data_IF_771392225557
#
_entry.id   IF_771392225557
#
_cell.length_a   1.000
_cell.length_b   1.000
_cell.length_c   1.000
_cell.angle_alpha   90.00
_cell.angle_beta   90.00
_cell.angle_gamma   90.00
#
_symmetry.space_group_name_H-M   'P 1'
#
loop_
_entity.id
_entity.type
_entity.pdbx_description
1 polymer ?
#
# COMPACT_ATOMS: atom_id res chain seq x y z
N UNK A 1 2.84 15.91 1.27
CA UNK A 1 2.85 16.05 -0.34
C UNK A 1 1.81 15.62 -0.88
N UNK A 2 1.30 16.28 -2.05
CA UNK A 2 0.30 16.43 -2.77
C UNK A 2 0.44 14.67 -3.51
N UNK A 3 -0.86 13.97 -3.88
CA UNK A 3 -0.77 12.96 -4.31
C UNK A 3 -0.70 12.83 -5.58
N UNK A 4 -1.15 14.14 -6.34
CA UNK A 4 -0.94 14.13 -7.87
C UNK A 4 1.03 14.67 -7.99
N UNK A 5 1.41 14.36 -8.12
CA UNK A 5 3.19 15.08 -8.03
C UNK A 5 3.22 16.23 -9.14
N UNK A 6 2.26 16.02 -10.48
CA UNK A 6 2.44 16.93 -11.48
C UNK A 6 1.78 18.15 -11.22
N UNK A 7 2.48 19.55 -11.14
CA UNK A 7 1.56 20.49 -10.84
C UNK A 7 0.91 21.00 -12.22
N UNK A 8 0.08 21.90 -12.25
CA UNK A 8 -0.69 22.91 -13.05
C UNK A 8 0.36 23.28 -14.18
N UNK A 9 1.19 23.79 -14.27
CA UNK A 9 2.31 24.04 -15.08
C UNK A 9 2.97 22.85 -15.68
N UNK A 10 3.56 22.15 -15.47
CA UNK A 10 3.54 20.68 -15.78
C UNK A 10 2.41 19.92 -16.99
N UNK A 11 1.63 19.93 -16.40
CA UNK A 11 -0.17 19.17 -16.70
C UNK A 11 -0.27 20.40 -17.99
N UNK A 12 0.00 21.23 -18.24
CA UNK A 12 0.15 22.14 -18.93
C UNK A 12 1.37 21.89 -20.41
N UNK A 13 2.52 21.74 -19.85
CA UNK A 13 3.65 21.57 -20.83
C UNK A 13 3.48 19.90 -21.34
N UNK A 14 2.89 19.08 -20.47
CA UNK A 14 2.08 17.65 -20.29
C UNK A 14 1.72 17.53 -22.25
N UNK A 15 0.58 18.67 -21.83
CA UNK A 15 -0.76 18.78 -22.64
C UNK A 15 -0.19 19.52 -24.74
N UNK A 16 0.93 20.59 -24.29
CA UNK A 16 1.29 20.87 -25.51
C UNK A 16 2.39 20.11 -26.04
N UNK A 17 3.36 19.40 -25.39
CA UNK A 17 4.34 18.69 -25.83
C UNK A 17 3.30 17.83 -27.23
N UNK A 18 2.36 17.17 -26.74
CA UNK A 18 1.68 15.86 -27.25
C UNK A 18 0.30 16.59 -28.56
N UNK A 19 0.42 18.22 -28.21
CA UNK A 19 -0.58 18.37 -28.85
C UNK A 19 -2.53 17.86 -28.60
N UNK A 20 -2.79 18.18 -27.61
CA UNK A 20 -3.26 18.08 -27.04
C UNK A 20 -4.70 18.42 -26.17
N UNK A 21 -5.72 18.40 -25.74
CA UNK A 21 -6.71 18.74 -24.72
C UNK A 21 -6.52 17.90 -24.16
N UNK A 22 -7.10 17.96 -22.69
CA UNK A 22 -7.51 17.11 -21.06
C UNK A 22 -8.57 15.93 -21.82
N UNK A 23 -9.28 16.57 -22.65
CA UNK A 23 -10.44 15.64 -22.65
C UNK A 23 -9.90 14.64 -24.25
N UNK A 24 -9.50 15.29 -24.69
CA UNK A 24 -9.11 14.19 -25.73
C UNK A 24 -8.38 12.84 -25.31
N UNK A 25 -7.98 12.76 -24.61
CA UNK A 25 -6.94 11.56 -23.74
C UNK A 25 -7.72 10.47 -23.52
N UNK A 26 -9.50 10.79 -23.17
CA UNK A 26 -9.99 9.45 -23.00
C UNK A 26 -10.77 9.09 -24.15
N UNK A 27 -10.35 9.62 -25.37
CA UNK A 27 -11.23 9.70 -26.44
C UNK A 27 -11.42 7.81 -26.64
N UNK A 28 -10.96 7.03 -26.38
CA UNK A 28 -11.06 5.43 -26.32
C UNK A 28 -12.08 4.97 -25.49
N UNK A 29 -12.23 6.08 -24.40
CA UNK A 29 -13.59 5.56 -24.16
C UNK A 29 -14.92 5.72 -24.30
N UNK A 30 -15.53 4.72 -24.89
CA UNK A 30 -17.04 5.07 -25.07
C UNK A 30 -18.29 5.95 -24.53
N UNK A 31 -18.94 6.94 -24.72
CA UNK A 31 -19.35 7.98 -23.80
C UNK A 31 -20.21 7.10 -23.10
N UNK A 32 -21.22 6.20 -23.58
CA UNK A 32 -22.28 5.49 -22.42
C UNK A 32 -21.32 4.61 -21.43
N UNK A 33 -20.15 4.82 -21.46
CA UNK A 33 -19.36 4.33 -20.27
C UNK A 33 -18.79 5.05 -19.56
N UNK A 34 -19.17 6.27 -19.62
CA UNK A 34 -18.51 7.12 -18.88
C UNK A 34 -19.03 7.59 -17.66
N UNK A 35 -18.33 7.39 -16.54
CA UNK A 35 -19.08 7.70 -15.27
C UNK A 35 -18.84 9.37 -14.86
N UNK A 36 -19.56 9.87 -14.91
CA UNK A 36 -20.03 11.79 -14.69
C UNK A 36 -19.76 11.89 -13.31
N UNK A 37 -20.26 11.48 -12.25
CA UNK A 37 -20.54 11.21 -11.32
C UNK A 37 -20.38 10.47 -10.12
N UNK A 38 -19.30 10.45 -9.53
CA UNK A 38 -19.29 10.12 -8.13
C UNK A 38 -19.76 10.36 -6.90
N UNK A 39 -21.00 9.39 -6.44
CA UNK A 39 -21.51 9.96 -5.36
C UNK A 39 -20.92 9.99 -4.16
N UNK A 40 -19.88 10.46 -3.95
CA UNK A 40 -19.67 10.45 -2.67
C UNK A 40 -19.12 11.31 -1.70
N UNK A 41 -18.72 10.96 -0.79
CA UNK A 41 -18.71 12.65 0.17
C UNK A 41 -17.78 13.34 -0.49
N UNK A 42 -17.66 14.59 0.13
CA UNK A 42 -16.63 15.77 0.50
C UNK A 42 -15.42 15.19 0.33
N UNK A 43 -14.32 15.25 0.19
CA UNK A 43 -12.94 15.38 0.45
C UNK A 43 -12.72 15.74 1.62
N UNK A 44 -11.58 14.49 2.53
CA UNK A 44 -11.21 15.27 3.91
C UNK A 44 -9.95 15.51 4.05
N UNK A 45 -9.14 16.85 4.61
CA UNK A 45 -8.11 17.25 4.59
C UNK A 45 -7.27 15.76 5.70
N UNK A 46 -5.63 15.74 5.45
CA UNK A 46 -5.27 14.71 5.99
C UNK A 46 -5.16 14.56 7.75
N UNK A 47 -5.60 15.13 8.49
CA UNK A 47 -5.93 16.08 9.70
C UNK A 47 -7.09 15.69 10.27
N UNK A 48 -8.42 15.94 9.43
CA UNK A 48 -9.44 15.38 9.39
C UNK A 48 -9.83 13.53 8.90
N UNK A 49 -9.25 12.93 8.01
CA UNK A 49 -8.91 11.65 7.79
C UNK A 49 -8.26 10.93 8.95
N UNK A 50 -7.15 11.77 9.81
CA UNK A 50 -6.03 10.67 10.95
C UNK A 50 -7.20 10.47 11.64
N UNK A 51 -7.66 11.79 12.42
CA UNK A 51 -8.61 11.83 13.43
C UNK A 51 -10.07 11.08 13.53
N UNK A 52 -11.10 11.38 12.36
CA UNK A 52 -11.95 10.38 12.19
C UNK A 52 -11.44 8.92 11.71
N UNK A 53 -10.36 8.24 11.47
CA UNK A 53 -10.21 7.27 11.65
C UNK A 53 -9.30 6.24 13.19
N UNK A 54 -8.67 7.56 13.58
CA UNK A 54 -8.56 7.09 15.22
C UNK A 54 -10.06 7.15 16.01
N UNK A 55 -10.82 8.24 15.76
CA UNK A 55 -12.20 8.28 16.65
C UNK A 55 -13.15 6.95 15.99
N UNK A 56 -13.16 5.94 14.99
CA UNK A 56 -13.39 4.96 14.82
C UNK A 56 -12.48 3.60 15.56
N UNK A 57 -11.57 3.71 15.45
CA UNK A 57 -10.65 3.01 15.62
C UNK A 57 -10.97 2.96 17.57
N UNK A 58 -10.93 3.63 18.01
CA UNK A 58 -11.27 4.10 19.49
C UNK A 58 -12.73 3.03 20.02
N UNK A 59 -13.49 2.96 18.89
CA UNK A 59 -14.63 1.76 19.42
C UNK A 59 -14.40 0.27 19.66
N UNK A 60 -13.32 -0.18 19.45
CA UNK A 60 -12.78 -1.31 19.52
C UNK A 60 -12.26 -1.96 21.02
N UNK A 61 -12.95 -2.95 21.05
CA UNK A 61 -12.10 -3.41 22.55
C UNK A 61 -10.63 -3.98 21.95
N UNK A 62 -9.74 -3.59 22.41
CA UNK A 62 -8.20 -4.17 22.40
C UNK A 62 -7.74 -4.27 23.22
N UNK A 63 -8.04 -3.97 24.58
CA UNK A 63 -7.41 -4.82 26.01
C UNK A 63 -7.78 -6.30 26.18
N UNK A 64 -8.24 -6.77 25.01
CA UNK A 64 -8.70 -8.07 25.74
C UNK A 64 -8.01 -9.17 25.64
N UNK A 65 -7.67 -10.19 27.13
CA UNK A 65 -6.85 -11.31 26.95
C UNK A 65 -7.46 -12.67 26.00
N UNK A 66 -7.20 -12.64 25.09
CA UNK A 66 -7.79 -13.68 23.87
C UNK A 66 -7.04 -14.82 23.79
N UNK A 67 -8.08 -15.68 24.24
CA UNK A 67 -8.16 -17.48 23.83
C UNK A 67 -8.84 -18.25 23.53
N UNK A 68 -9.24 -17.55 22.66
CA UNK A 68 -10.33 -17.88 21.57
C UNK A 68 -9.40 -19.12 20.44
N UNK A 69 -8.28 -19.04 20.29
CA UNK A 69 -7.13 -19.67 19.14
C UNK A 69 -7.92 -19.46 17.78
N UNK A 70 -7.61 -20.84 17.25
CA UNK A 70 -8.26 -20.77 15.67
C UNK A 70 -7.00 -20.23 14.50
N UNK A 71 -5.99 -20.69 15.03
CA UNK A 71 -5.11 -20.30 14.28
C UNK A 71 -4.27 -18.81 14.31
N UNK A 72 -5.08 -18.23 15.18
CA UNK A 72 -4.66 -16.26 15.95
C UNK A 72 -4.01 -16.82 17.03
N UNK A 73 -3.15 -16.40 17.29
CA UNK A 73 -2.67 -16.25 18.94
C UNK A 73 -2.13 -14.59 19.39
N UNK A 74 -2.25 -14.12 20.41
CA UNK A 74 -1.67 -12.93 20.44
C UNK A 74 -0.17 -13.29 21.32
N UNK A 75 1.06 -12.63 20.59
CA UNK A 75 2.34 -12.39 20.83
C UNK A 75 2.92 -11.37 20.97
N UNK A 76 4.55 -11.75 21.32
CA UNK A 76 5.23 -10.20 21.85
C UNK A 76 5.90 -9.68 19.84
N UNK A 77 5.52 -8.43 19.95
CA UNK A 77 6.29 -8.24 18.43
C UNK A 77 7.34 -7.12 18.99
N UNK A 78 8.54 -7.47 18.92
CA UNK A 78 9.62 -6.65 18.40
C UNK A 78 9.54 -5.29 18.51
N UNK A 79 10.20 -4.13 18.90
CA UNK A 79 10.36 -3.10 18.41
C UNK A 79 10.69 -2.84 16.93
N UNK A 80 11.46 -3.47 16.40
CA UNK A 80 12.49 -3.86 15.01
C UNK A 80 11.43 -3.95 14.18
N UNK A 81 10.03 -4.92 14.50
CA UNK A 81 9.65 -5.80 13.46
C UNK A 81 9.01 -3.90 12.99
N UNK A 82 8.36 -3.13 13.49
CA UNK A 82 7.13 -1.95 13.03
C UNK A 82 8.45 -1.01 12.64
N UNK A 83 9.75 -0.74 13.33
CA UNK A 83 10.62 -0.01 12.58
C UNK A 83 10.88 -0.17 11.30
N UNK A 84 11.54 -1.41 10.88
CA UNK A 84 11.49 -2.05 9.67
C UNK A 84 10.62 -1.92 8.38
N UNK A 85 9.36 -2.77 8.85
CA UNK A 85 7.86 -2.65 7.78
C UNK A 85 7.42 -1.09 7.64
N UNK A 86 8.23 -0.25 8.80
CA UNK A 86 8.10 1.48 8.17
C UNK A 86 8.60 1.73 7.54
N UNK A 87 9.62 1.12 6.82
CA UNK A 87 11.06 1.78 5.84
C UNK A 87 10.12 1.78 4.60
N UNK A 88 10.38 2.68 3.86
CA UNK A 88 10.08 2.71 2.24
C UNK A 88 10.75 1.74 1.56
N UNK A 89 11.59 1.45 1.59
CA UNK A 89 12.41 0.65 0.57
C UNK A 89 11.97 -1.34 0.54
N UNK A 90 10.75 -0.99 1.86
CA UNK A 90 10.01 -2.82 2.15
C UNK A 90 8.88 -2.20 1.49
N UNK A 91 7.92 -1.13 1.97
CA UNK A 91 6.56 -1.86 1.49
C UNK A 91 6.51 -0.92 0.38
N UNK A 92 7.29 -0.33 0.16
CA UNK A 92 7.15 0.73 -1.50
C UNK A 92 7.51 -0.47 -2.67
N UNK A 93 8.21 -1.04 -2.75
CA UNK A 93 9.10 -1.98 -3.36
C UNK A 93 7.90 -3.48 -3.72
N UNK A 94 7.96 -3.35 -5.15
CA UNK A 94 6.83 -4.60 -5.36
C UNK A 94 7.83 -5.98 -5.82
N UNK A 95 6.76 -6.94 -6.22
CA UNK A 95 7.67 -8.73 -6.76
C UNK A 95 9.31 -7.68 -7.07
N UNK A 96 10.55 -8.72 -6.66
CA UNK A 96 11.79 -8.79 -7.15
C UNK A 96 12.13 -9.85 -8.57
N UNK A 97 11.03 -8.74 -9.53
CA UNK A 97 11.40 -9.18 -10.91
C UNK A 97 12.69 -8.34 -11.35
N UNK A 98 13.82 -7.26 -10.32
CA UNK A 98 14.52 -7.35 -11.34
C UNK A 98 15.92 -7.96 -10.21
N UNK A 99 16.46 -9.22 -10.01
CA UNK A 99 16.86 -9.76 -8.70
C UNK A 99 18.49 -8.74 -8.45
N UNK A 100 19.23 -8.04 -9.34
CA UNK A 100 20.61 -7.32 -9.20
C UNK A 100 20.41 -5.75 -8.71
N UNK A 101 19.31 -5.77 -8.02
CA UNK A 101 18.45 -4.42 -7.36
C UNK A 101 17.54 -4.90 -6.45
N UNK A 102 17.67 -6.32 -6.12
CA UNK A 102 16.06 -6.31 -5.39
C UNK A 102 16.81 -7.63 -3.92
N UNK A 103 18.17 -8.00 -3.73
CA UNK A 103 19.07 -8.87 -3.39
C UNK A 103 18.60 -8.54 -1.48
N UNK A 104 17.64 -7.52 -1.28
CA UNK A 104 18.07 -7.59 0.33
C UNK A 104 16.49 -8.68 0.59
N UNK A 105 15.37 -8.00 -0.16
CA UNK A 105 14.30 -8.60 -0.14
C UNK A 105 14.29 -10.04 -0.51
N UNK A 106 14.72 -10.73 -1.23
CA UNK A 106 14.91 -11.78 -2.03
C UNK A 106 15.83 -12.52 -0.62
N UNK A 107 16.94 -11.99 -0.06
CA UNK A 107 17.53 -12.70 1.05
C UNK A 107 16.23 -12.95 1.92
N UNK A 108 15.71 -11.95 2.25
CA UNK A 108 14.65 -11.91 3.79
C UNK A 108 13.52 -12.85 3.25
N UNK A 109 13.41 -13.38 2.29
CA UNK A 109 12.51 -14.59 1.33
C UNK A 109 13.09 -15.43 1.81
N UNK A 110 14.13 -15.71 1.59
CA UNK A 110 15.37 -17.44 1.12
C UNK A 110 15.20 -17.32 2.76
N UNK A 111 15.75 -16.56 4.00
CA UNK A 111 15.57 -16.85 5.16
C UNK A 111 14.67 -17.31 5.71
N UNK A 112 13.45 -16.48 5.56
CA UNK A 112 12.07 -16.91 5.58
C UNK A 112 11.67 -18.66 5.33
N UNK A 113 12.04 -18.96 4.27
CA UNK A 113 11.58 -20.19 3.46
C UNK A 113 12.55 -21.40 4.44
N UNK A 114 14.03 -20.69 4.82
CA UNK A 114 14.92 -21.52 5.15
C UNK A 114 14.18 -21.89 6.64
N UNK A 115 13.64 -20.91 7.27
CA UNK A 115 12.94 -20.91 8.79
C UNK A 115 11.98 -22.13 8.79
N UNK A 116 11.16 -22.00 7.31
CA UNK A 116 9.90 -22.80 7.54
C UNK A 116 10.40 -24.47 7.12
N UNK A 117 11.16 -24.50 6.22
CA UNK A 117 11.93 -25.75 5.58
C UNK A 117 12.47 -26.61 7.15
N UNK A 118 12.97 -25.58 8.24
CA UNK A 118 13.99 -26.16 9.28
C UNK A 118 13.03 -26.34 10.05
N UNK A 119 11.81 -25.74 10.72
CA UNK A 119 10.73 -25.77 11.32
C UNK A 119 9.83 -27.04 11.20
N UNK A 120 9.43 -27.35 9.48
CA UNK A 120 8.69 -28.09 9.55
C UNK A 120 9.06 -29.78 9.09
N UNK A 121 10.77 -29.94 9.06
CA UNK A 121 11.27 -30.46 8.10
C UNK A 121 11.47 -30.99 6.79
N UNK A 122 11.15 -29.90 5.98
CA UNK A 122 10.42 -29.97 4.37
C UNK A 122 11.27 -29.65 3.48
N UNK A 123 11.87 -30.35 2.88
CA UNK A 123 12.76 -30.13 1.65
C UNK A 123 12.87 -28.64 0.91
N UNK A 124 11.44 -28.08 0.80
CA UNK A 124 11.25 -26.74 -0.18
C UNK A 124 9.81 -26.04 0.68
N UNK A 125 9.85 -24.71 0.42
CA UNK A 125 9.14 -23.92 1.09
C UNK A 125 8.53 -22.31 0.13
#
# INVERSE_FOLDING_TARGET
>A
MPFIANTDSQRKQMLDEIKMRPEDLFGEIPQELFCRDLKLPEGLSEQEVRTRLADLAGKNYINLTLFLGGGFYDHFIPAAVPALAGRAEFYTAYTPYQPEVSQGTLQAIYEYQSMICRLTEMEVS
#
